data_IF_048491409060
#
_entry.id   IF_048491409060
#
_cell.length_a   1.000
_cell.length_b   1.000
_cell.length_c   1.000
_cell.angle_alpha   90.00
_cell.angle_beta   90.00
_cell.angle_gamma   90.00
#
_symmetry.space_group_name_H-M   'P 1'
#
loop_
_entity.id
_entity.type
_entity.pdbx_description
1 polymer ?
#
# COMPACT_ATOMS: atom_id res chain seq x y z
N UNK A 1 10.93 5.93 18.16
CA UNK A 1 10.27 5.50 16.67
C UNK A 1 8.59 5.14 17.12
N UNK A 2 8.08 5.11 16.61
CA UNK A 2 6.40 5.43 16.63
C UNK A 2 5.96 3.96 16.55
N UNK A 3 5.83 2.62 17.22
CA UNK A 3 5.96 1.49 17.18
C UNK A 3 4.58 0.74 15.96
N UNK A 4 3.67 1.75 16.42
CA UNK A 4 2.31 1.30 15.93
C UNK A 4 2.43 1.87 14.27
N UNK A 5 3.29 2.73 13.93
CA UNK A 5 3.69 3.14 12.34
C UNK A 5 4.41 2.00 11.28
N UNK A 6 5.63 1.42 12.69
CA UNK A 6 6.15 0.10 11.83
C UNK A 6 5.34 -1.01 11.74
N UNK A 7 4.55 -0.84 12.29
CA UNK A 7 3.10 -2.19 12.77
C UNK A 7 2.00 -1.87 11.38
N UNK A 8 1.99 -0.86 11.35
CA UNK A 8 1.16 -0.26 9.97
C UNK A 8 1.79 -0.54 8.92
N UNK A 9 3.14 0.14 8.67
CA UNK A 9 3.85 -0.43 7.50
C UNK A 9 4.44 -1.68 7.63
N UNK A 10 4.41 -2.78 8.07
CA UNK A 10 4.86 -4.09 7.88
C UNK A 10 3.26 -4.83 7.51
N UNK A 11 2.21 -4.65 7.97
CA UNK A 11 0.99 -5.06 7.77
C UNK A 11 0.66 -4.70 6.24
N UNK A 12 1.28 -3.38 5.84
CA UNK A 12 0.76 -2.83 4.61
C UNK A 12 1.52 -3.59 3.77
N UNK A 13 3.30 -3.68 3.34
CA UNK A 13 4.52 -4.43 2.71
C UNK A 13 3.45 -5.99 2.42
N UNK A 14 3.81 -6.56 3.47
CA UNK A 14 2.65 -7.84 3.60
C UNK A 14 1.68 -7.98 2.65
N UNK A 15 0.70 -7.03 2.26
CA UNK A 15 -0.49 -6.83 1.64
C UNK A 15 -0.12 -6.41 0.59
N UNK A 16 1.02 -5.58 -0.49
CA UNK A 16 0.94 -5.16 -1.59
C UNK A 16 0.29 -6.20 -2.88
N UNK A 17 -0.05 -7.06 -2.40
CA UNK A 17 -0.33 -7.83 -4.04
C UNK A 17 -1.94 -8.27 -4.15
N UNK A 18 -2.45 -7.44 -3.07
CA UNK A 18 -3.71 -7.72 -2.54
C UNK A 18 -4.58 -6.35 -2.75
N UNK A 19 -6.08 -6.46 -2.29
CA UNK A 19 -6.61 -5.35 -1.95
C UNK A 19 -6.37 -5.01 -1.02
N UNK A 20 -6.61 -3.68 -0.84
CA UNK A 20 -6.55 -2.84 0.29
C UNK A 20 -7.43 -2.79 1.21
N UNK A 21 -7.66 -2.69 2.51
CA UNK A 21 -8.65 -2.45 3.37
C UNK A 21 -8.25 -1.52 4.68
N UNK A 22 -9.11 -0.34 4.53
CA UNK A 22 -8.40 0.44 5.74
C UNK A 22 -9.07 -0.29 6.97
N UNK A 23 -10.51 -0.84 6.83
CA UNK A 23 -11.21 -1.47 8.16
C UNK A 23 -10.44 -2.36 8.80
N UNK A 24 -9.96 -3.50 7.56
CA UNK A 24 -8.83 -4.38 8.06
C UNK A 24 -7.36 -3.97 8.67
N UNK A 25 -6.98 -3.40 8.49
CA UNK A 25 -5.71 -2.51 8.95
C UNK A 25 -6.17 -1.97 10.54
N UNK A 26 -7.23 -1.12 10.34
CA UNK A 26 -7.88 -0.65 11.71
C UNK A 26 -7.92 -1.94 12.97
N UNK A 27 -8.54 -2.58 12.16
CA UNK A 27 -9.18 -4.21 13.06
C UNK A 27 -7.70 -4.79 13.63
N UNK A 28 -6.85 -5.04 12.67
CA UNK A 28 -4.97 -5.52 13.25
C UNK A 28 -4.62 -4.62 14.02
N UNK A 29 -4.40 -3.11 13.55
CA UNK A 29 -3.56 -2.54 14.80
C UNK A 29 -4.59 -2.01 16.12
N UNK A 30 -5.45 -2.43 16.20
CA UNK A 30 -6.51 -2.09 17.18
C UNK A 30 -7.06 -0.30 17.07
N UNK A 31 -7.00 0.15 16.06
CA UNK A 31 -7.80 1.74 16.51
C UNK A 31 -8.96 2.33 15.42
N UNK A 32 -9.19 3.17 15.15
CA UNK A 32 -10.12 3.62 14.34
C UNK A 32 -9.69 3.29 13.26
N UNK A 33 -10.43 3.34 11.85
CA UNK A 33 -9.96 3.30 9.93
C UNK A 33 -9.53 5.02 10.50
N UNK A 34 -10.24 6.08 10.75
CA UNK A 34 -9.91 7.51 10.86
C UNK A 34 -8.64 7.36 11.88
N UNK A 35 -8.26 7.08 12.41
CA UNK A 35 -6.73 7.32 13.55
C UNK A 35 -5.68 6.23 12.86
N UNK A 36 -6.14 5.55 12.16
CA UNK A 36 -4.86 4.89 10.97
C UNK A 36 -4.42 5.82 10.09
N UNK A 37 -5.23 6.16 9.62
CA UNK A 37 -5.25 6.99 8.45
C UNK A 37 -4.34 8.58 8.83
N UNK A 38 -5.27 9.10 9.73
CA UNK A 38 -4.59 10.19 10.75
C UNK A 38 -2.94 10.03 11.14
N UNK A 39 -3.02 8.73 11.75
CA UNK A 39 -1.41 8.88 12.67
C UNK A 39 -0.42 8.11 11.48
N UNK A 40 -0.94 8.24 10.54
CA UNK A 40 0.34 7.51 9.11
C UNK A 40 0.28 8.46 8.72
N UNK A 41 -0.60 9.62 8.21
CA UNK A 41 -0.52 10.62 7.25
C UNK A 41 0.33 11.64 7.78
N UNK A 42 0.39 11.65 9.56
CA UNK A 42 0.85 12.52 10.51
C UNK A 42 2.32 12.11 10.91
N UNK A 43 2.84 10.93 10.24
CA UNK A 43 4.13 10.57 10.87
C UNK A 43 4.95 10.56 9.59
N UNK A 44 4.48 9.81 8.77
CA UNK A 44 5.34 9.75 6.87
C UNK A 44 5.01 10.67 5.63
N UNK A 45 3.91 11.83 5.98
CA UNK A 45 3.95 12.85 5.23
C UNK A 45 3.15 12.34 3.97
N UNK A 46 2.44 10.92 4.17
CA UNK A 46 1.78 10.65 2.80
C UNK A 46 0.52 10.27 3.52
N UNK A 47 -0.57 9.95 1.97
CA UNK A 47 -1.68 8.92 2.47
C UNK A 47 -1.13 7.39 2.38
N UNK A 48 -1.68 6.27 3.07
CA UNK A 48 -1.58 5.65 2.84
C UNK A 48 -1.95 4.78 1.46
N UNK A 49 -2.89 5.15 1.37
CA UNK A 49 -3.18 4.90 -0.46
C UNK A 49 -2.15 5.33 -1.36
N UNK A 50 -1.53 6.46 -1.04
CA UNK A 50 -0.18 6.66 -1.93
C UNK A 50 0.91 6.37 -1.63
N UNK A 51 1.34 5.63 -0.50
CA UNK A 51 2.05 4.92 0.21
C UNK A 51 2.54 3.33 -0.96
N UNK A 52 1.05 2.61 -0.33
CA UNK A 52 0.73 1.43 -1.17
C UNK A 52 0.79 1.74 -2.76
N UNK A 53 0.56 2.64 -3.68
CA UNK A 53 0.91 2.70 -4.83
C UNK A 53 2.02 3.02 -5.14
N UNK A 54 2.84 4.22 -4.13
CA UNK A 54 4.39 3.85 -5.12
C UNK A 54 5.37 3.05 -4.55
N UNK A 55 4.38 2.07 -3.96
CA UNK A 55 5.14 0.39 -3.19
C UNK A 55 5.10 -0.28 -4.50
N UNK A 56 3.90 -0.21 -4.56
CA UNK A 56 3.49 -1.26 -5.88
C UNK A 56 4.47 -0.63 -7.19
N UNK A 57 4.44 0.56 -7.49
CA UNK A 57 4.82 0.97 -8.78
C UNK A 57 6.42 0.67 -8.51
N UNK A 58 6.73 0.75 -7.43
CA UNK A 58 8.31 0.21 -6.71
C UNK A 58 8.43 -1.13 -7.71
N UNK A 59 7.84 -1.66 -6.68
CA UNK A 59 7.80 -3.37 -7.24
C UNK A 59 7.76 -3.90 -9.04
N UNK A 60 7.02 -3.27 -9.34
CA UNK A 60 6.50 -3.36 -10.58
C UNK A 60 7.79 -3.22 -11.25
N UNK A 61 8.48 -2.22 -11.35
CA UNK A 61 9.51 -1.61 -12.08
C UNK A 61 10.78 -2.25 -11.88
N UNK A 62 10.61 -2.77 -10.64
CA UNK A 62 11.92 -4.22 -10.41
C UNK A 62 11.61 -5.39 -11.05
N UNK A 63 10.21 -5.90 -11.03
CA UNK A 63 9.90 -7.03 -11.72
C UNK A 63 10.08 -6.58 -13.71
N UNK A 64 9.76 -5.79 -14.03
CA UNK A 64 10.40 -4.79 -15.37
C UNK A 64 11.37 -5.19 -15.99
N UNK A 65 12.19 -4.64 -15.05
CA UNK A 65 13.95 -4.83 -15.11
C UNK A 65 14.04 -6.55 -15.74
N UNK A 66 13.64 -7.46 -14.92
CA UNK A 66 13.54 -8.76 -14.76
C UNK A 66 12.58 -9.69 -16.33
N UNK A 67 12.71 -9.24 -17.22
CA UNK A 67 11.68 -9.44 -18.48
C UNK A 67 10.25 -9.88 -18.15
N UNK A 68 9.46 -9.46 -17.10
CA UNK A 68 7.83 -9.62 -17.21
C UNK A 68 6.97 -8.79 -17.89
N UNK A 69 5.90 -9.47 -18.42
CA UNK A 69 5.29 -8.98 -19.50
C UNK A 69 4.81 -7.52 -18.15
N UNK A 70 4.39 -6.35 -19.16
CA UNK A 70 4.35 -5.08 -18.45
C UNK A 70 2.40 -5.47 -18.46
N UNK A 71 1.68 -6.31 -18.99
CA UNK A 71 0.60 -6.16 -18.80
C UNK A 71 0.48 -7.35 -17.98
N UNK A 72 0.82 -8.24 -17.42
CA UNK A 72 0.86 -8.99 -16.51
C UNK A 72 1.47 -8.30 -14.57
N UNK A 73 1.55 -7.31 -15.39
CA UNK A 73 2.43 -6.65 -14.00
C UNK A 73 1.24 -5.38 -13.79
N UNK A 74 0.75 -4.71 -14.82
CA UNK A 74 -0.41 -3.85 -14.66
C UNK A 74 -1.70 -4.31 -13.93
N UNK A 75 -1.92 -5.84 -14.39
CA UNK A 75 -3.18 -6.60 -13.25
C UNK A 75 -2.64 -6.69 -11.87
N UNK A 76 -1.29 -7.43 -11.45
CA UNK A 76 -1.08 -7.99 -10.02
C UNK A 76 -0.82 -6.30 -9.43
N UNK A 77 -0.93 -5.18 -9.61
CA UNK A 77 -0.93 -4.28 -9.30
C UNK A 77 -2.11 -3.36 -9.17
N UNK A 78 -3.08 -3.95 -9.58
CA UNK A 78 -3.96 -2.96 -9.70
C UNK A 78 -4.15 -1.47 -10.23
N UNK A 79 -3.27 -1.05 -11.27
CA UNK A 79 -3.62 -0.01 -12.35
C UNK A 79 -5.09 -0.44 -12.83
N UNK A 80 -5.68 -0.50 -12.28
CA UNK A 80 -6.78 -0.22 -13.13
C UNK A 80 -7.35 1.33 -14.02
N UNK A 81 -7.13 1.26 -15.50
CA UNK A 81 -6.76 2.08 -16.22
C UNK A 81 -8.63 2.64 -16.23
N UNK A 82 -8.70 3.55 -15.02
CA UNK A 82 -9.80 4.32 -15.66
C UNK A 82 -8.81 5.81 -16.38
N UNK A 83 -8.77 5.40 -17.89
CA UNK A 83 -9.01 6.79 -18.63
C UNK A 83 -10.53 7.60 -18.50
N UNK A 84 -9.79 8.84 -18.28
CA UNK A 84 -11.46 9.72 -18.07
C UNK A 84 -12.56 9.41 -18.59
#
# INVERSE_FOLDING_TARGET
>A
MNEDIQLMVDWLEYRLQSAFSLDELADYIGYSPYYCSFKFHQTTGISIRRYTLLRRLYLSTEDLKNNRRIIDIAFDYYYSSQEA
#
